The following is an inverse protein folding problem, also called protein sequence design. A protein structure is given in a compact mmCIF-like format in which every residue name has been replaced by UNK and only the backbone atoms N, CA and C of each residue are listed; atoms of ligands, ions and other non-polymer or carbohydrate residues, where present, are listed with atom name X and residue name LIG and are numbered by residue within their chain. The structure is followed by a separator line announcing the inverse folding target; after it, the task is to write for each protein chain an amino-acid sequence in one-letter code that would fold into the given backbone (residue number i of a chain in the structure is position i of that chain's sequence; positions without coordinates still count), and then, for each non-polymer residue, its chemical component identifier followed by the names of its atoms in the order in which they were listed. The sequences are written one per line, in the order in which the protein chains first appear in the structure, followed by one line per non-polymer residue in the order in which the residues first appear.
data_IF_819782111029
#
_entry.id   IF_819782111029
#
_cell.length_a   1.000
_cell.length_b   1.000
_cell.length_c   1.000
_cell.angle_alpha   90.00
_cell.angle_beta   90.00
_cell.angle_gamma   90.00
#
_symmetry.space_group_name_H-M   'P 1'
#
loop_
_entity.id
_entity.type
_entity.pdbx_description
1 polymer ?
#
# COMPACT_ATOMS: atom_id res chain seq x y z
N UNK A 1 7.22 5.28 22.80
CA UNK A 1 6.00 5.10 22.30
C UNK A 1 5.93 4.90 20.51
N UNK A 2 5.11 3.81 20.33
CA UNK A 2 4.80 3.04 18.78
C UNK A 2 4.25 4.39 18.31
N UNK A 3 5.47 4.78 17.26
CA UNK A 3 4.67 5.44 16.06
C UNK A 3 4.03 5.18 14.67
N UNK A 4 3.38 5.89 14.06
CA UNK A 4 3.26 5.62 12.83
C UNK A 4 4.59 6.20 11.68
N UNK A 5 4.85 5.38 11.25
CA UNK A 5 5.90 5.48 10.33
C UNK A 5 6.17 4.47 8.96
N UNK A 6 6.45 5.30 7.78
CA UNK A 6 7.02 3.87 6.73
C UNK A 6 8.46 4.15 6.97
N UNK A 7 8.45 2.26 6.96
CA UNK A 7 9.81 1.53 7.26
C UNK A 7 10.60 1.45 5.99
N UNK A 8 9.62 1.14 4.83
CA UNK A 8 10.83 1.10 4.07
C UNK A 8 9.89 1.08 2.16
N UNK A 9 10.00 1.36 1.37
CA UNK A 9 9.81 1.67 -0.07
C UNK A 9 10.46 1.02 -0.69
N UNK A 10 10.08 0.15 -1.77
CA UNK A 10 10.92 -0.65 -2.55
C UNK A 10 10.50 -1.20 -3.85
N UNK A 11 10.88 -1.06 -4.96
CA UNK A 11 10.28 -1.87 -6.14
C UNK A 11 10.76 -3.50 -6.21
N UNK A 12 10.06 -4.58 -6.06
CA UNK A 12 10.56 -5.68 -6.59
C UNK A 12 9.93 -6.10 -8.05
N UNK A 13 11.02 -6.78 -8.79
CA UNK A 13 10.64 -7.41 -9.88
C UNK A 13 9.48 -8.61 -10.05
N UNK A 14 8.10 -8.99 -10.62
CA UNK A 14 7.26 -10.04 -10.67
C UNK A 14 7.80 -10.61 -11.81
N UNK A 15 8.14 -11.78 -11.65
CA UNK A 15 7.95 -13.05 -12.87
C UNK A 15 6.92 -13.06 -13.40
N UNK A 16 6.99 -12.94 -15.39
CA UNK A 16 5.70 -13.02 -15.56
C UNK A 16 5.23 -14.80 -15.17
N UNK A 17 3.95 -14.60 -15.08
CA UNK A 17 3.47 -16.59 -14.95
C UNK A 17 3.14 -17.09 -16.51
N UNK A 18 2.20 -17.96 -16.42
CA UNK A 18 2.00 -18.63 -17.74
C UNK A 18 0.88 -17.85 -18.50
N UNK A 19 0.25 -17.06 -17.64
CA UNK A 19 -0.89 -16.35 -18.16
C UNK A 19 -0.94 -15.04 -17.54
N UNK A 20 -0.06 -14.84 -17.35
CA UNK A 20 0.20 -13.11 -16.77
C UNK A 20 1.62 -12.26 -17.22
N UNK A 21 1.56 -10.77 -17.30
CA UNK A 21 2.41 -10.18 -17.81
C UNK A 21 3.86 -10.33 -16.61
N UNK A 22 4.53 -10.09 -16.57
CA UNK A 22 5.37 -9.47 -15.50
C UNK A 22 5.77 -7.96 -15.32
N UNK A 23 6.27 -8.04 -14.45
CA UNK A 23 6.60 -6.20 -14.27
C UNK A 23 7.14 -6.07 -12.63
N UNK A 24 7.22 -5.00 -12.11
CA UNK A 24 7.10 -4.29 -10.54
C UNK A 24 6.03 -4.16 -10.06
N UNK A 25 6.49 -4.70 -8.10
CA UNK A 25 5.85 -4.33 -7.71
C UNK A 25 6.29 -3.21 -6.86
N UNK A 26 5.45 -2.08 -6.59
CA UNK A 26 6.04 -1.25 -5.41
C UNK A 26 5.33 -2.00 -3.79
N UNK A 27 6.31 -2.47 -3.16
CA UNK A 27 6.25 -2.72 -1.79
C UNK A 27 6.31 -1.61 -0.95
N UNK A 28 5.63 -1.34 0.07
CA UNK A 28 5.79 -0.54 0.88
C UNK A 28 5.44 -1.07 2.49
N UNK A 29 6.21 -0.46 3.47
CA UNK A 29 6.73 -1.43 4.83
C UNK A 29 5.69 -0.67 5.61
N UNK A 30 4.86 -0.24 6.32
CA UNK A 30 4.38 0.37 7.27
C UNK A 30 4.11 0.13 8.72
N UNK A 31 4.59 0.66 10.03
CA UNK A 31 4.38 0.75 11.84
C UNK A 31 3.19 1.53 12.01
N UNK A 32 2.16 0.80 12.41
CA UNK A 32 1.36 1.35 12.87
C UNK A 32 0.98 1.64 14.24
N UNK A 33 1.76 2.38 15.04
CA UNK A 33 1.76 2.30 16.43
C UNK A 33 0.75 3.33 17.07
N UNK A 34 0.15 3.91 16.28
CA UNK A 34 -0.70 4.86 16.53
C UNK A 34 -2.15 5.07 16.23
N UNK A 35 -3.01 4.42 15.87
CA UNK A 35 -4.05 4.01 15.19
C UNK A 35 -5.10 5.11 15.52
N UNK A 36 -5.04 6.47 16.30
CA UNK A 36 -5.07 7.48 16.24
C UNK A 36 -4.66 8.39 15.11
N UNK A 37 -3.72 8.58 14.57
CA UNK A 37 -3.36 9.46 13.91
C UNK A 37 -3.11 8.50 12.70
N UNK A 38 -4.16 7.36 12.43
CA UNK A 38 -3.76 6.91 10.72
C UNK A 38 -4.24 7.77 9.65
N UNK A 39 -4.72 9.02 9.78
CA UNK A 39 -5.50 9.52 8.82
C UNK A 39 -4.36 10.50 8.54
N UNK A 40 -3.93 11.38 9.13
CA UNK A 40 -3.08 11.91 8.73
C UNK A 40 -1.85 11.63 8.74
N UNK A 41 -1.17 10.20 8.76
CA UNK A 41 -0.27 9.33 8.03
C UNK A 41 -0.45 8.93 6.85
N UNK A 42 -1.53 8.84 6.54
CA UNK A 42 -2.31 8.29 5.14
C UNK A 42 -1.81 9.31 4.22
N UNK A 43 -1.90 10.83 4.49
CA UNK A 43 -1.41 11.90 3.82
C UNK A 43 0.03 11.52 2.85
N UNK A 44 0.86 11.43 4.19
CA UNK A 44 2.40 11.10 3.75
C UNK A 44 2.28 9.67 2.65
N UNK A 45 1.60 8.83 3.43
CA UNK A 45 1.65 7.22 2.30
C UNK A 45 1.20 7.51 1.14
N UNK A 46 0.45 8.21 1.18
CA UNK A 46 -0.54 8.70 -0.26
C UNK A 46 0.81 9.73 -1.48
N UNK A 47 1.39 10.51 -0.41
CA UNK A 47 2.24 11.07 -1.03
C UNK A 47 3.07 10.51 -1.43
N UNK A 48 3.87 9.49 -0.24
CA UNK A 48 4.86 8.62 -1.17
C UNK A 48 4.34 8.05 -2.48
N UNK A 49 3.68 6.95 -2.25
CA UNK A 49 2.75 6.18 -3.03
C UNK A 49 3.17 7.26 -4.28
N UNK A 50 2.39 8.03 -4.82
CA UNK A 50 2.43 8.81 -5.82
C UNK A 50 3.50 9.49 -6.66
N UNK A 51 4.82 10.01 -5.78
CA UNK A 51 6.06 10.21 -5.86
C UNK A 51 6.96 8.99 -6.50
N UNK A 52 6.63 7.71 -5.76
CA UNK A 52 7.06 6.22 -5.96
C UNK A 52 6.62 5.68 -7.70
N UNK A 53 5.68 6.18 -7.60
CA UNK A 53 4.53 5.45 -9.06
C UNK A 53 5.11 6.06 -10.31
N UNK A 54 5.31 8.00 -10.12
CA UNK A 54 6.07 8.55 -10.93
C UNK A 54 7.26 8.57 -11.29
N UNK A 55 8.17 7.95 -10.26
CA UNK A 55 9.72 8.31 -10.06
C UNK A 55 10.33 6.58 -10.83
N UNK A 56 9.69 5.51 -10.69
CA UNK A 56 9.70 4.53 -10.48
C UNK A 56 9.71 3.40 -11.65
N UNK A 57 9.49 2.33 -11.79
CA UNK A 57 9.86 1.72 -12.97
C UNK A 57 8.41 1.81 -14.00
N UNK A 58 8.61 1.79 -14.92
CA UNK A 58 7.59 2.32 -16.01
C UNK A 58 5.85 1.28 -15.95
N UNK A 59 6.73 0.18 -15.91
CA UNK A 59 6.00 -1.29 -15.49
C UNK A 59 5.25 -1.93 -13.99
N UNK A 60 5.53 -0.77 -13.38
CA UNK A 60 5.03 -0.95 -11.17
C UNK A 60 3.63 -0.77 -11.60
N UNK A 61 3.09 -2.55 -12.15
CA UNK A 61 1.81 -2.68 -12.66
C UNK A 61 1.05 -2.83 -10.92
N UNK A 62 2.31 -3.82 -9.80
CA UNK A 62 1.66 -4.21 -8.56
C UNK A 62 2.09 -3.43 -7.70
N UNK A 63 1.11 -3.41 -6.41
CA UNK A 63 1.26 -2.65 -5.30
C UNK A 63 1.37 -3.68 -3.75
N UNK A 64 2.02 -3.66 -3.10
CA UNK A 64 1.94 -4.24 -1.80
C UNK A 64 2.01 -3.42 -0.68
N UNK A 65 1.40 -3.42 0.09
CA UNK A 65 1.78 -2.48 1.21
C UNK A 65 1.64 -3.43 2.48
N UNK A 66 2.68 -3.25 3.22
CA UNK A 66 2.24 -4.77 4.59
C UNK A 66 2.56 -3.87 5.21
N UNK A 67 1.52 -3.68 6.44
CA UNK A 67 1.05 -3.09 8.01
C UNK A 67 1.60 -3.61 9.02
N UNK A 68 2.22 -3.02 10.15
CA UNK A 68 2.48 -3.86 11.56
C UNK A 68 2.11 -2.99 12.73
N UNK A 69 0.69 -3.36 13.17
CA UNK A 69 0.02 -2.91 14.73
C UNK A 69 -1.13 -3.01 14.45
N UNK A 70 -2.06 -2.11 15.39
CA UNK A 70 -3.46 -2.42 15.81
C UNK A 70 -4.54 -2.26 15.06
N UNK A 71 -3.93 -1.62 13.72
CA UNK A 71 -4.92 -1.05 12.76
C UNK A 71 -5.30 -2.44 11.62
N UNK A 72 -6.33 -3.12 11.32
CA UNK A 72 -6.48 -4.20 10.81
C UNK A 72 -6.50 -3.52 9.24
N UNK A 73 -6.35 -4.71 7.92
CA UNK A 73 -6.19 -4.80 6.99
C UNK A 73 -7.59 -3.58 6.58
N UNK A 74 -8.46 -4.06 6.61
CA UNK A 74 -10.13 -3.47 6.22
C UNK A 74 -10.21 -1.81 6.56
N UNK A 75 -9.61 -1.82 7.93
CA UNK A 75 -9.71 -0.38 8.47
C UNK A 75 -9.20 0.38 7.48
N UNK A 76 -7.73 -0.11 7.94
CA UNK A 76 -6.61 0.65 6.66
C UNK A 76 -7.19 0.93 5.47
N UNK A 77 -7.90 0.27 4.63
CA UNK A 77 -8.25 0.24 3.23
C UNK A 77 -9.53 1.42 3.18
N UNK A 78 -10.02 1.29 4.48
CA UNK A 78 -11.05 2.34 4.44
C UNK A 78 -10.79 3.62 4.74
N UNK A 79 -9.66 3.82 5.28
CA UNK A 79 -9.18 5.29 5.60
C UNK A 79 -8.41 5.45 4.34
N UNK A 80 -7.67 4.66 3.55
CA UNK A 80 -7.29 4.53 2.36
C UNK A 80 -7.92 5.41 1.57
N UNK A 81 -9.69 4.56 0.91
CA UNK A 81 -10.05 4.75 0.34
C UNK A 81 -11.19 6.48 0.72
N UNK A 82 -10.89 6.47 1.62
CA UNK A 82 -11.35 7.93 2.83
C UNK A 82 -10.44 9.17 2.08
N UNK A 83 -8.90 9.03 2.64
CA UNK A 83 -8.09 9.77 2.12
C UNK A 83 -7.48 10.09 0.81
N UNK A 84 -7.97 9.35 -0.19
CA UNK A 84 -7.90 9.28 -2.06
C UNK A 84 -9.54 9.90 -2.50
N UNK A 85 -10.13 9.89 -2.00
CA UNK A 85 -11.55 10.25 -2.34
C UNK A 85 -11.77 11.54 -2.76
N UNK A 86 -10.99 12.94 -2.72
CA UNK A 86 -11.06 13.78 -3.87
C UNK A 86 -9.77 14.14 -4.56
N UNK A 87 -8.37 13.03 -3.88
CA UNK A 87 -7.12 12.82 -4.63
C UNK A 87 -7.30 11.67 -5.70
N UNK A 88 -7.78 12.86 -7.39
CA UNK A 88 -7.28 12.78 -8.55
C UNK A 88 -6.16 11.43 -8.92
N UNK A 89 -4.73 12.05 -8.77
CA UNK A 89 -3.84 11.45 -9.20
C UNK A 89 -3.77 10.14 -8.17
N UNK A 90 -3.82 9.99 -7.22
CA UNK A 90 -3.67 9.06 -6.46
C UNK A 90 -4.80 7.94 -6.98
N UNK A 91 -5.82 8.15 -7.46
CA UNK A 91 -6.77 7.36 -7.46
C UNK A 91 -6.63 6.56 -9.33
N UNK A 92 -6.36 7.72 -9.90
CA UNK A 92 -5.67 7.61 -11.41
C UNK A 92 -4.40 6.36 -11.26
N UNK A 93 -2.96 6.67 -10.38
CA UNK A 93 -2.75 5.64 -10.56
C UNK A 93 -2.81 4.46 -9.96
N UNK A 94 -3.44 4.39 -8.84
CA UNK A 94 -4.35 3.36 -8.41
C UNK A 94 -4.66 1.88 -9.01
N UNK A 95 -5.49 3.14 -9.97
CA UNK A 95 -7.06 2.42 -11.36
C UNK A 95 -5.73 2.10 -12.62
N UNK A 96 -4.67 2.17 -12.44
CA UNK A 96 -3.43 1.41 -13.59
C UNK A 96 -3.05 0.49 -13.18
N UNK A 97 -3.04 -0.18 -11.27
CA UNK A 97 -2.48 -0.84 -10.90
C UNK A 97 -3.34 -2.16 -11.46
N UNK A 98 -2.81 -3.48 -11.45
CA UNK A 98 -3.13 -4.88 -11.53
C UNK A 98 -3.32 -5.54 -10.34
N UNK A 99 -2.67 -5.16 -9.37
CA UNK A 99 -3.25 -5.73 -7.94
C UNK A 99 -2.40 -4.48 -7.34
N UNK A 100 -3.44 -4.34 -5.98
CA UNK A 100 -2.92 -3.39 -4.69
C UNK A 100 -3.60 -4.18 -3.93
N UNK A 101 -2.62 -4.58 -2.77
CA UNK A 101 -3.22 -5.46 -1.77
C UNK A 101 -2.54 -4.49 -0.44
N UNK A 102 -2.95 -4.77 0.94
CA UNK A 102 -2.53 -4.27 2.05
C UNK A 102 -2.61 -5.75 2.94
N UNK A 103 -1.27 -6.12 3.64
CA UNK A 103 -1.35 -7.50 4.45
C UNK A 103 -0.92 -6.85 5.95
N UNK A 104 -1.94 -7.62 6.65
CA UNK A 104 -1.98 -6.97 7.46
C UNK A 104 -1.07 -8.37 8.18
N UNK A 105 0.32 -7.74 9.12
CA UNK A 105 1.35 -8.60 10.17
C UNK A 105 1.25 -8.68 11.43
N UNK A 106 1.16 -9.54 12.16
CA UNK A 106 1.67 -9.63 13.51
C UNK A 106 3.18 -8.94 13.90
N UNK A 107 3.49 -9.14 14.76
CA UNK A 107 5.07 -8.60 15.54
C UNK A 107 5.64 -10.03 15.15
N UNK A 108 5.31 -10.98 14.96
CA UNK A 108 6.11 -12.24 14.77
C UNK A 108 6.17 -12.91 13.03
N UNK A 109 5.72 -11.73 12.33
CA UNK A 109 5.36 -11.89 11.18
C UNK A 109 4.69 -12.95 10.17
N UNK A 110 3.38 -13.43 10.80
CA UNK A 110 2.34 -14.08 10.52
C UNK A 110 1.72 -12.74 9.62
N UNK A 111 1.41 -13.55 9.11
CA UNK A 111 -0.23 -12.82 8.20
C UNK A 111 -1.30 -13.14 8.95
N UNK A 112 -2.20 -11.75 9.33
CA UNK A 112 -3.42 -11.65 9.84
C UNK A 112 -4.47 -11.51 9.48
N UNK A 113 -4.99 -10.70 8.10
CA UNK A 113 -5.46 -9.98 7.52
C UNK A 113 -4.70 -9.50 5.74
N UNK A 114 -5.75 -9.55 5.05
CA UNK A 114 -5.49 -8.87 3.87
C UNK A 114 -6.70 -8.52 3.10
N UNK A 115 -6.53 -7.40 2.31
CA UNK A 115 -7.45 -6.47 1.68
C UNK A 115 -7.12 -5.61 0.54
N UNK A 116 -7.92 -6.01 -0.82
CA UNK A 116 -7.57 -5.11 -1.63
C UNK A 116 -7.97 -3.73 -1.78
N UNK A 117 -6.92 -2.61 -1.90
CA UNK A 117 -7.14 -1.37 -2.25
C UNK A 117 -7.96 -1.05 -3.75
N UNK A 118 -7.50 -1.74 -4.77
CA UNK A 118 -8.39 -2.20 -6.12
C UNK A 118 -10.20 -2.16 -6.01
N UNK A 119 -10.82 -1.02 -6.47
CA UNK A 119 -12.34 -1.04 -6.31
C UNK A 119 -12.71 -2.42 -6.85
N UNK A 120 -13.71 -3.22 -6.77
CA UNK A 120 -15.19 -3.92 -6.94
C UNK A 120 -16.01 -3.12 -7.52
#
# INVERSE_FOLDING_TARGET
MATNQIRAVTFRPVAAGEAAEGGHALVMSLDLGEPSRLVGFLEDVVTRFKKERMSGPPDARFMLITVIGDVSAPDFAAAWHASTANDAPARALLGTMHQADVMQGDAHGGVIGQVSLLAT
#
